data_IF_295187847588
#
_entry.id   IF_295187847588
#
_cell.length_a   1.000
_cell.length_b   1.000
_cell.length_c   1.000
_cell.angle_alpha   90.00
_cell.angle_beta   90.00
_cell.angle_gamma   90.00
#
_symmetry.space_group_name_H-M   'P 1'
#
loop_
_entity.id
_entity.type
_entity.pdbx_description
1 polymer ?
#
# COMPACT_ATOMS: atom_id res chain seq x y z
N UNK A 1 8.14 39.76 -3.24
CA UNK A 1 8.72 38.42 -3.71
C UNK A 1 9.02 37.07 -2.92
N UNK A 2 9.94 36.80 -2.41
CA UNK A 2 10.73 35.82 -1.81
C UNK A 2 9.19 35.03 -0.77
N UNK A 3 8.62 35.64 -0.01
CA UNK A 3 7.16 35.17 0.38
C UNK A 3 5.92 34.72 -0.43
N UNK A 4 5.74 35.30 -1.44
CA UNK A 4 4.99 35.31 -2.56
C UNK A 4 5.26 33.53 -3.27
N UNK A 5 6.76 33.32 -3.65
CA UNK A 5 7.11 31.82 -4.07
C UNK A 5 6.98 31.20 -2.95
N UNK A 6 7.36 31.16 -1.87
CA UNK A 6 7.42 30.30 -0.45
C UNK A 6 5.83 29.58 -0.61
N UNK A 7 5.09 30.64 -0.67
CA UNK A 7 3.48 29.99 -0.42
C UNK A 7 3.13 29.69 -1.71
N UNK A 8 3.75 29.62 -2.83
CA UNK A 8 3.24 28.90 -4.59
C UNK A 8 4.14 27.35 -3.65
N UNK A 9 4.71 27.30 -3.62
CA UNK A 9 5.84 26.07 -3.57
C UNK A 9 5.00 25.12 -2.28
N UNK A 10 4.38 25.83 -1.33
CA UNK A 10 4.01 25.21 0.07
C UNK A 10 2.41 24.71 -0.29
N UNK A 11 1.78 25.73 -1.30
CA UNK A 11 0.26 25.47 -2.11
C UNK A 11 0.36 24.25 -3.03
N UNK A 12 1.58 24.35 -4.18
CA UNK A 12 2.13 23.29 -4.82
C UNK A 12 2.52 22.04 -4.31
N UNK A 13 3.06 22.15 -2.87
CA UNK A 13 3.37 20.50 -2.65
C UNK A 13 2.28 20.28 -1.76
N UNK A 14 1.24 21.09 -1.24
CA UNK A 14 0.14 20.40 -0.73
C UNK A 14 -1.17 20.02 -1.49
N UNK A 15 -1.14 20.47 -2.83
CA UNK A 15 -1.81 19.84 -3.93
C UNK A 15 -1.11 18.50 -4.62
N UNK A 16 0.15 18.54 -4.37
CA UNK A 16 1.10 17.25 -4.59
C UNK A 16 0.64 15.98 -3.77
N UNK A 17 0.32 16.46 -2.36
CA UNK A 17 -0.02 15.66 -1.27
C UNK A 17 -1.75 15.27 -1.42
N UNK A 18 -2.29 15.92 -1.74
CA UNK A 18 -3.77 15.98 -2.06
C UNK A 18 -4.27 14.39 -2.74
N UNK A 19 -3.30 15.25 -3.98
CA UNK A 19 -3.78 13.70 -5.16
C UNK A 19 -2.64 12.33 -4.95
N UNK A 20 -1.73 12.67 -4.07
CA UNK A 20 -1.46 11.65 -4.01
C UNK A 20 -2.00 10.42 -2.79
N UNK A 21 -2.72 11.27 -1.98
CA UNK A 21 -3.34 10.95 -1.14
C UNK A 21 -4.61 10.04 -1.54
N UNK A 22 -5.31 10.66 -2.60
CA UNK A 22 -6.55 10.07 -3.69
C UNK A 22 -6.30 9.54 -3.98
N UNK A 23 -4.98 9.65 -5.15
CA UNK A 23 -4.41 7.94 -5.52
C UNK A 23 -4.40 6.78 -5.18
N UNK A 24 -4.11 7.26 -3.74
CA UNK A 24 -3.24 5.46 -3.11
C UNK A 24 -4.40 5.19 -1.97
N UNK A 25 -5.32 6.56 -1.83
CA UNK A 25 -6.45 5.70 -1.54
C UNK A 25 -7.47 4.81 -2.59
N UNK A 26 -7.64 5.16 -3.79
CA UNK A 26 -8.37 4.50 -4.28
C UNK A 26 -7.62 3.49 -4.94
N UNK A 27 -6.24 3.53 -5.34
CA UNK A 27 -5.91 2.15 -5.46
C UNK A 27 -5.84 1.32 -4.35
N UNK A 28 -5.34 1.43 -3.17
CA UNK A 28 -5.59 0.77 -1.82
C UNK A 28 -7.36 0.19 -2.18
N UNK A 29 -7.94 0.95 -2.02
CA UNK A 29 -9.25 0.65 -2.24
C UNK A 29 -9.60 -0.57 -3.13
N UNK A 30 -9.14 -0.64 -4.73
CA UNK A 30 -8.74 -1.50 -5.18
C UNK A 30 -7.80 -2.55 -5.69
N UNK A 31 -6.88 -2.11 -5.19
CA UNK A 31 -5.33 -3.18 -4.62
C UNK A 31 -6.25 -4.23 -3.82
N UNK A 32 -6.81 -3.69 -2.65
CA UNK A 32 -7.00 -4.74 -1.65
C UNK A 32 -8.70 -5.73 -2.10
N UNK A 33 -9.07 -4.58 -2.57
CA UNK A 33 -10.21 -5.61 -3.83
C UNK A 33 -9.78 -6.66 -4.45
N UNK A 34 -8.76 -6.58 -5.31
CA UNK A 34 -8.31 -6.90 -6.52
C UNK A 34 -7.54 -7.81 -6.13
N UNK A 35 -6.83 -7.92 -4.61
CA UNK A 35 -5.84 -8.93 -3.88
C UNK A 35 -6.35 -9.66 -3.32
N UNK A 36 -7.51 -9.77 -2.65
CA UNK A 36 -8.62 -10.67 -2.35
C UNK A 36 -9.11 -11.52 -3.54
N UNK A 37 -9.33 -10.74 -4.50
CA UNK A 37 -9.60 -11.86 -5.35
C UNK A 37 -8.56 -12.49 -5.67
N UNK A 38 -7.75 -12.02 -6.43
CA UNK A 38 -6.46 -12.64 -6.57
C UNK A 38 -5.71 -13.62 -5.65
N UNK A 39 -6.59 -14.23 -4.87
CA UNK A 39 -6.57 -15.73 -4.63
C UNK A 39 -4.90 -16.70 -4.42
N UNK A 40 -4.87 -16.34 -3.24
CA UNK A 40 -3.57 -17.18 -2.82
C UNK A 40 -2.33 -17.44 -3.40
N UNK A 41 -1.57 -16.83 -3.98
CA UNK A 41 -0.22 -17.22 -4.61
C UNK A 41 0.56 -18.56 -4.12
N UNK A 42 1.51 -19.37 -4.83
CA UNK A 42 2.35 -20.57 -4.34
C UNK A 42 3.09 -20.39 -3.66
N UNK A 43 3.65 -18.85 -3.91
CA UNK A 43 4.98 -18.68 -3.77
C UNK A 43 5.39 -17.83 -2.62
N UNK A 44 6.22 -18.10 -1.48
CA UNK A 44 6.63 -17.02 -0.35
C UNK A 44 7.09 -16.19 -0.48
N UNK A 45 8.07 -16.13 -2.03
CA UNK A 45 9.18 -14.94 -2.24
C UNK A 45 8.31 -14.60 -3.48
N UNK A 46 7.08 -14.25 -3.40
CA UNK A 46 6.84 -13.13 -4.45
C UNK A 46 6.16 -12.30 -4.40
N UNK A 47 6.89 -10.96 -5.17
CA UNK A 47 7.31 -9.70 -5.17
C UNK A 47 5.54 -9.07 -4.83
N UNK A 48 4.76 -9.58 -4.68
CA UNK A 48 3.79 -9.01 -4.61
C UNK A 48 3.22 -9.27 -2.81
N UNK A 49 3.87 -10.21 -2.39
CA UNK A 49 3.99 -10.03 -1.01
C UNK A 49 5.39 -9.35 -0.04
N UNK A 50 6.03 -8.32 -0.97
CA UNK A 50 6.79 -7.55 -0.73
C UNK A 50 5.53 -5.93 0.12
N UNK A 51 6.29 -5.45 0.76
CA UNK A 51 5.52 -4.35 1.44
C UNK A 51 5.57 -3.07 0.56
N UNK A 52 4.44 -2.64 0.35
CA UNK A 52 4.30 -1.68 -0.76
C UNK A 52 4.33 -0.29 0.06
N UNK A 53 5.45 0.82 0.57
CA UNK A 53 5.08 1.92 1.26
C UNK A 53 4.08 2.82 0.86
N UNK A 54 4.25 2.76 -0.79
CA UNK A 54 3.28 3.76 -1.67
C UNK A 54 1.89 3.68 -0.58
N UNK A 55 1.26 2.17 -0.56
CA UNK A 55 -0.11 1.87 -0.35
C UNK A 55 -0.07 2.11 1.07
N UNK A 56 1.00 2.06 1.84
CA UNK A 56 0.74 3.21 3.43
C UNK A 56 0.48 4.69 3.23
N UNK A 57 1.12 5.58 1.83
CA UNK A 57 0.99 6.67 2.23
C UNK A 57 -0.68 7.45 1.93
N UNK A 58 -1.20 7.98 2.96
CA UNK A 58 -2.31 8.70 3.56
C UNK A 58 -3.47 7.54 4.26
N UNK A 59 -2.66 6.47 4.97
CA UNK A 59 -3.19 5.86 5.82
C UNK A 59 -2.97 6.11 6.91
N UNK A 60 -4.13 6.00 7.87
CA UNK A 60 -4.05 6.36 9.51
C UNK A 60 -3.16 5.13 9.83
N UNK A 61 -2.52 5.39 11.33
CA UNK A 61 -1.92 4.25 11.86
C UNK A 61 -2.95 3.00 12.14
N UNK A 62 -4.29 3.22 11.98
CA UNK A 62 -5.14 2.13 12.22
C UNK A 62 -5.00 1.65 10.50
N UNK A 63 -5.06 2.15 9.81
CA UNK A 63 -4.46 1.59 8.44
C UNK A 63 -3.40 0.72 7.92
N UNK A 64 -2.04 1.38 8.57
CA UNK A 64 -1.38 1.13 8.27
C UNK A 64 -1.11 -0.38 9.26
N UNK A 65 -1.54 -0.49 10.35
CA UNK A 65 -1.69 -1.79 11.07
C UNK A 65 -2.58 -3.02 10.44
N UNK A 66 -3.61 -2.57 9.94
CA UNK A 66 -4.49 -3.28 9.19
C UNK A 66 -3.79 -4.06 7.75
N UNK A 67 -3.02 -2.93 7.38
CA UNK A 67 -1.97 -3.59 6.06
C UNK A 67 -1.13 -5.05 6.36
N UNK A 68 -0.75 -4.49 7.46
CA UNK A 68 0.59 -4.96 7.89
C UNK A 68 0.22 -6.40 7.96
N UNK A 69 -1.03 -6.50 9.02
CA UNK A 69 -1.60 -7.79 9.46
C UNK A 69 -2.07 -8.37 8.22
N UNK A 70 -2.60 -8.07 7.35
CA UNK A 70 -2.83 -8.69 6.26
C UNK A 70 -2.26 -9.02 5.41
N UNK A 71 -0.68 -8.45 5.00
CA UNK A 71 0.27 -8.88 4.76
C UNK A 71 1.22 -10.20 5.28
N UNK A 72 1.17 -9.96 6.37
CA UNK A 72 1.24 -10.99 7.32
C UNK A 72 0.69 -12.24 6.88
N UNK A 73 -0.64 -12.33 7.35
CA UNK A 73 -1.75 -12.97 6.43
C UNK A 73 -1.47 -13.69 5.63
N UNK A 74 -1.29 -12.91 4.69
CA UNK A 74 -1.42 -14.01 2.73
C UNK A 74 0.29 -14.52 2.90
N UNK A 75 1.54 -13.99 3.97
CA UNK A 75 2.93 -14.74 3.65
C UNK A 75 2.40 -16.01 4.45
N UNK A 76 2.24 -16.16 5.45
CA UNK A 76 1.61 -17.15 6.39
C UNK A 76 0.82 -18.31 5.42
N UNK A 77 0.20 -17.58 4.87
CA UNK A 77 -0.88 -19.09 3.97
C UNK A 77 0.04 -19.15 2.63
N UNK A 78 1.23 -18.27 1.90
CA UNK A 78 1.73 -18.73 0.59
C UNK A 78 3.23 -20.09 1.36
N UNK A 79 3.66 -19.61 2.73
CA UNK A 79 4.43 -20.52 3.28
C UNK A 79 4.22 -21.87 3.95
N UNK A 80 3.20 -21.91 4.47
CA UNK A 80 1.92 -23.38 4.19
C UNK A 80 1.60 -24.35 3.14
N UNK A 81 2.09 -23.31 2.04
CA UNK A 81 1.75 -23.68 0.90
C UNK A 81 2.56 -24.60 0.03
N UNK A 82 3.61 -23.73 0.30
CA UNK A 82 4.75 -24.15 -0.18
C UNK A 82 5.51 -25.42 0.37
N UNK A 83 5.70 -25.63 1.41
CA UNK A 83 5.87 -26.25 2.55
C UNK A 83 5.06 -27.70 2.16
N UNK A 84 3.91 -27.82 1.12
CA UNK A 84 2.88 -28.83 0.96
C UNK A 84 3.20 -29.67 0.43
N UNK A 85 4.42 -28.61 -0.54
CA UNK A 85 4.84 -29.00 -1.91
C UNK A 85 6.43 -29.66 -2.16
N UNK A 86 7.10 -29.61 -1.13
CA UNK A 86 8.35 -30.40 -0.61
C UNK A 86 7.69 -31.44 -0.04
#
# INVERSE_FOLDING_TARGET
MKHINQAIEDLLYNLKMAYLKVKYRIWNKYILMWWYRLWIRQDENHKSLDMDWRATVGMDEKGIKKYFLDLSRRRDIAHERDKLRE
#
